data_IF_735783507266
#
_entry.id   IF_735783507266
#
_cell.length_a   1.000
_cell.length_b   1.000
_cell.length_c   1.000
_cell.angle_alpha   90.00
_cell.angle_beta   90.00
_cell.angle_gamma   90.00
#
_symmetry.space_group_name_H-M   'P 1'
#
loop_
_entity.id
_entity.type
_entity.pdbx_description
1 polymer ?
#
# COMPACT_ATOMS: atom_id res chain seq x y z
N UNK A 1 -3.79 -21.29 13.50
CA UNK A 1 -3.39 -19.85 13.51
C UNK A 1 -5.03 -19.83 12.51
N UNK A 2 -5.06 -20.35 11.46
CA UNK A 2 -6.49 -20.23 10.61
C UNK A 2 -7.52 -20.06 11.59
N UNK A 3 -7.96 -20.88 12.42
CA UNK A 3 -9.55 -20.69 13.27
C UNK A 3 -9.12 -19.77 14.17
N UNK A 4 -8.20 -19.26 15.38
CA UNK A 4 -7.93 -18.02 15.51
C UNK A 4 -7.88 -17.17 14.86
N UNK A 5 -7.97 -16.37 13.45
CA UNK A 5 -8.59 -15.73 12.68
C UNK A 5 -9.69 -15.51 13.03
N UNK A 6 -10.71 -16.61 12.93
CA UNK A 6 -12.41 -17.02 12.33
C UNK A 6 -12.41 -16.66 13.48
N UNK A 7 -12.59 -17.00 14.58
CA UNK A 7 -12.94 -16.70 16.05
C UNK A 7 -12.67 -14.93 15.78
N UNK A 8 -11.68 -14.61 16.14
CA UNK A 8 -11.50 -13.11 15.93
C UNK A 8 -12.38 -12.54 15.07
N UNK A 9 -12.63 -12.68 14.00
CA UNK A 9 -13.22 -12.62 12.64
C UNK A 9 -14.57 -11.92 13.59
N UNK A 10 -15.07 -13.36 14.02
CA UNK A 10 -16.53 -13.74 14.34
C UNK A 10 -16.96 -13.53 15.18
N UNK A 11 -15.51 -12.37 16.30
CA UNK A 11 -16.39 -11.78 17.60
C UNK A 11 -16.19 -10.36 16.97
N UNK A 12 -15.38 -10.08 16.57
CA UNK A 12 -15.36 -8.42 16.08
C UNK A 12 -16.90 -8.26 14.98
N UNK A 13 -17.37 -9.31 14.17
CA UNK A 13 -18.52 -9.35 13.83
C UNK A 13 -19.86 -9.23 14.35
N UNK A 14 -19.94 -9.94 15.22
CA UNK A 14 -20.69 -9.86 16.45
C UNK A 14 -20.57 -8.69 17.04
N UNK A 15 -19.20 -8.18 18.01
CA UNK A 15 -19.51 -6.56 18.09
C UNK A 15 -20.21 -5.84 17.55
N UNK A 16 -20.00 -5.35 16.20
CA UNK A 16 -20.41 -5.07 15.21
C UNK A 16 -21.89 -4.85 15.21
N UNK A 17 -22.27 -5.88 15.23
CA UNK A 17 -23.76 -6.29 14.64
C UNK A 17 -24.55 -5.60 16.13
N UNK A 18 -23.62 -6.27 17.43
CA UNK A 18 -24.26 -5.64 18.92
C UNK A 18 -24.63 -3.93 18.76
N UNK A 19 -23.38 -3.92 18.09
CA UNK A 19 -23.40 -1.94 18.00
C UNK A 19 -24.29 -1.76 17.06
N UNK A 20 -24.75 -2.27 15.80
CA UNK A 20 -25.69 -1.61 15.01
C UNK A 20 -27.00 -1.86 15.54
N UNK A 21 -27.57 -3.08 16.27
CA UNK A 21 -28.48 -3.08 17.07
C UNK A 21 -29.01 -2.07 18.34
N UNK A 22 -28.04 -1.98 18.60
CA UNK A 22 -27.92 -1.12 20.01
C UNK A 22 -28.15 0.11 19.73
N UNK A 23 -27.61 0.77 18.58
CA UNK A 23 -27.57 1.84 17.98
C UNK A 23 -28.72 2.24 16.61
N UNK A 24 -30.00 1.50 16.30
CA UNK A 24 -30.84 1.77 15.92
C UNK A 24 -31.49 2.69 15.74
N UNK A 25 -31.37 3.62 17.01
CA UNK A 25 -31.94 5.06 16.87
C UNK A 25 -32.01 5.76 15.25
N UNK A 26 -33.09 6.34 14.63
CA UNK A 26 -33.22 6.94 13.93
C UNK A 26 -32.60 8.89 14.11
N UNK A 27 -31.13 9.44 13.14
CA UNK A 27 -30.70 10.68 13.28
C UNK A 27 -31.31 11.34 12.46
N UNK A 28 -31.52 12.40 12.59
CA UNK A 28 -32.16 13.40 11.20
C UNK A 28 -30.90 13.89 11.10
N UNK A 29 -30.02 13.85 9.26
CA UNK A 29 -28.92 14.62 9.02
C UNK A 29 -29.48 15.69 8.19
N UNK A 30 -28.71 16.98 8.76
CA UNK A 30 -29.26 17.94 7.93
C UNK A 30 -28.21 18.11 7.01
N UNK A 31 -27.98 17.83 5.42
CA UNK A 31 -27.24 18.06 4.66
C UNK A 31 -26.77 20.19 4.35
N UNK A 32 -28.09 20.61 4.51
CA UNK A 32 -28.24 22.15 4.11
C UNK A 32 -27.79 23.08 5.72
N UNK A 33 -27.38 23.97 6.25
CA UNK A 33 -28.10 25.01 7.00
C UNK A 33 -29.15 25.36 6.61
N UNK A 34 -30.20 25.95 7.89
CA UNK A 34 -31.48 26.37 7.37
C UNK A 34 -31.69 27.55 6.51
N UNK A 35 -30.59 28.35 6.67
CA UNK A 35 -30.40 30.03 5.33
C UNK A 35 -30.14 29.11 4.33
N UNK A 36 -29.77 28.38 3.97
CA UNK A 36 -29.07 27.41 2.40
C UNK A 36 -30.63 27.33 2.10
N UNK A 37 -31.66 26.18 2.77
CA UNK A 37 -32.61 25.44 2.74
C UNK A 37 -33.75 26.45 2.28
N UNK A 38 -33.74 27.56 2.36
CA UNK A 38 -34.93 28.41 2.25
C UNK A 38 -34.66 28.84 0.66
N UNK A 39 -33.46 28.92 0.72
CA UNK A 39 -33.26 29.37 -0.94
C UNK A 39 -33.51 28.40 -2.10
N UNK A 40 -33.31 26.96 -1.53
CA UNK A 40 -33.58 26.04 -2.04
C UNK A 40 -34.85 25.40 -2.35
N UNK A 41 -35.86 26.10 -1.37
CA UNK A 41 -37.06 25.85 -1.32
C UNK A 41 -37.32 24.22 -0.62
N UNK A 42 -36.58 23.64 -0.33
CA UNK A 42 -37.08 22.35 0.59
C UNK A 42 -35.90 22.36 1.63
N UNK A 43 -35.84 21.23 2.71
CA UNK A 43 -34.89 21.08 3.40
C UNK A 43 -34.39 19.42 2.94
N UNK A 44 -33.02 20.00 2.83
CA UNK A 44 -32.34 18.62 2.79
C UNK A 44 -31.71 17.71 3.70
N UNK A 45 -32.91 17.09 4.17
CA UNK A 45 -32.47 16.41 5.50
C UNK A 45 -33.00 14.84 5.24
N UNK A 46 -32.29 13.71 5.62
CA UNK A 46 -32.69 12.52 5.55
C UNK A 46 -32.92 12.00 7.08
N UNK A 47 -33.51 10.58 7.17
CA UNK A 47 -33.99 9.93 8.60
C UNK A 47 -33.02 8.92 8.84
N UNK A 48 -31.70 8.27 8.98
CA UNK A 48 -31.09 7.16 8.90
C UNK A 48 -30.68 7.06 9.94
N UNK A 49 -30.79 5.47 10.36
CA UNK A 49 -30.16 4.50 11.34
C UNK A 49 -28.56 4.98 11.91
N UNK A 50 -28.37 5.60 13.60
CA UNK A 50 -27.21 6.02 13.72
C UNK A 50 -25.92 5.23 12.97
N UNK A 51 -26.08 3.93 13.37
CA UNK A 51 -25.13 2.87 13.17
C UNK A 51 -24.61 2.98 11.57
N UNK A 52 -25.53 3.27 10.24
CA UNK A 52 -24.99 3.29 9.25
C UNK A 52 -24.51 4.65 9.05
N UNK A 53 -24.71 6.01 9.88
CA UNK A 53 -23.82 6.97 9.81
C UNK A 53 -22.29 6.82 9.93
N UNK A 54 -22.42 5.54 11.26
CA UNK A 54 -20.78 5.94 11.49
C UNK A 54 -20.09 4.57 11.03
N UNK A 55 -20.98 3.69 10.79
CA UNK A 55 -20.06 2.43 9.62
C UNK A 55 -19.97 3.35 8.60
N UNK A 56 -20.43 4.07 7.69
CA UNK A 56 -20.40 4.35 6.41
C UNK A 56 -19.90 5.93 6.61
N UNK A 57 -19.65 6.68 7.69
CA UNK A 57 -18.16 7.47 8.11
C UNK A 57 -17.12 6.72 7.93
N UNK A 58 -16.79 5.81 8.75
CA UNK A 58 -15.61 4.91 8.95
C UNK A 58 -15.19 4.28 7.66
N UNK A 59 -16.10 3.87 6.41
CA UNK A 59 -15.93 3.27 5.08
C UNK A 59 -15.08 4.99 4.59
N UNK A 60 -16.08 5.47 4.26
CA UNK A 60 -15.56 6.78 3.57
C UNK A 60 -13.93 7.17 4.15
N UNK A 61 -14.23 7.55 5.36
CA UNK A 61 -13.17 7.70 5.79
C UNK A 61 -11.58 7.07 5.73
N UNK A 62 -12.04 5.72 5.65
CA UNK A 62 -10.58 4.91 5.43
C UNK A 62 -11.00 4.83 3.70
N UNK A 63 -11.72 5.10 2.54
CA UNK A 63 -11.48 5.24 1.43
C UNK A 63 -10.62 6.64 1.27
N UNK A 64 -10.88 7.56 1.98
CA UNK A 64 -10.33 8.72 1.63
C UNK A 64 -8.75 8.57 2.33
N UNK A 65 -8.15 8.10 3.44
CA UNK A 65 -7.16 7.69 3.74
C UNK A 65 -6.49 7.00 2.78
N UNK A 66 -6.83 5.64 2.29
CA UNK A 66 -6.31 4.82 1.21
C UNK A 66 -6.08 5.57 0.38
N UNK A 67 -7.07 6.31 -0.54
CA UNK A 67 -6.71 7.49 -1.33
C UNK A 67 -5.99 8.36 -1.03
N UNK A 68 -5.70 9.02 -0.31
CA UNK A 68 -4.49 9.84 0.55
C UNK A 68 -3.35 9.32 0.43
N UNK A 69 -2.97 8.02 1.29
CA UNK A 69 -1.69 6.93 1.65
C UNK A 69 -1.28 6.61 0.50
N UNK A 70 -2.24 6.24 -1.08
CA UNK A 70 -1.92 5.87 -2.24
C UNK A 70 -0.98 7.29 -3.03
N UNK A 71 -1.63 8.27 -3.18
CA UNK A 71 -1.02 9.73 -3.34
C UNK A 71 -0.03 10.05 -3.05
N UNK A 72 0.44 9.69 -1.46
CA UNK A 72 1.68 10.11 -0.97
C UNK A 72 2.44 8.87 -1.28
N UNK A 73 2.24 7.43 -1.55
CA UNK A 73 3.30 6.24 -1.93
C UNK A 73 3.29 6.69 -3.44
N UNK A 74 2.66 7.26 -4.27
CA UNK A 74 3.37 6.98 -5.89
C UNK A 74 4.16 7.85 -5.86
N UNK A 75 4.66 8.60 -5.18
CA UNK A 75 5.98 9.53 -5.34
C UNK A 75 7.44 8.73 -4.93
N UNK A 76 7.29 7.46 -4.24
CA UNK A 76 8.06 6.57 -3.84
C UNK A 76 8.47 5.63 -4.77
N UNK A 77 7.40 5.57 -5.36
CA UNK A 77 7.47 4.29 -6.33
C UNK A 77 8.03 4.86 -7.79
N UNK A 78 8.16 6.05 -7.80
CA UNK A 78 9.02 6.36 -9.19
C UNK A 78 10.53 6.42 -8.75
N UNK A 79 10.73 6.28 -7.67
CA UNK A 79 12.65 6.67 -7.47
C UNK A 79 12.78 5.16 -7.10
N UNK A 80 11.89 3.99 -6.47
CA UNK A 80 12.51 2.93 -6.48
C UNK A 80 12.67 2.21 -7.69
N UNK A 81 12.02 2.32 -8.60
CA UNK A 81 12.38 2.36 -10.37
C UNK A 81 13.37 2.32 -10.81
N UNK A 82 14.00 3.62 -10.78
CA UNK A 82 14.94 4.46 -11.27
C UNK A 82 16.36 3.85 -10.49
N UNK A 83 16.05 3.59 -9.25
CA UNK A 83 17.61 3.27 -8.07
C UNK A 83 17.85 1.67 -8.75
N UNK A 84 16.43 0.83 -8.99
CA UNK A 84 16.80 -0.44 -9.48
C UNK A 84 17.20 -0.62 -10.90
N UNK A 85 17.10 0.18 -11.89
CA UNK A 85 17.98 0.42 -12.64
C UNK A 85 19.11 0.58 -13.37
N UNK A 86 19.70 1.38 -11.97
CA UNK A 86 20.82 2.41 -12.26
C UNK A 86 21.67 0.75 -11.19
N UNK A 87 21.17 0.50 -10.16
CA UNK A 87 21.83 -0.62 -9.84
C UNK A 87 22.32 -2.33 -10.61
N UNK A 88 20.89 -2.29 -11.75
CA UNK A 88 21.32 -3.18 -12.31
C UNK A 88 22.28 -2.94 -13.57
N UNK A 89 22.74 -1.60 -13.84
CA UNK A 89 23.42 -1.20 -14.88
C UNK A 89 24.67 -1.44 -14.45
N UNK A 90 24.73 -0.73 -13.04
CA UNK A 90 26.51 -1.02 -11.82
C UNK A 90 26.67 -2.21 -12.37
N UNK A 91 25.88 -3.42 -11.33
CA UNK A 91 26.27 -4.84 -11.52
C UNK A 91 26.86 -5.68 -12.67
N UNK A 92 26.49 -4.99 -13.68
CA UNK A 92 26.46 -5.72 -15.34
C UNK A 92 28.07 -4.82 -14.99
N UNK A 93 28.15 -3.58 -15.26
CA UNK A 93 29.44 -2.68 -15.45
C UNK A 93 30.47 -3.49 -14.74
N UNK A 94 30.58 -3.51 -13.24
CA UNK A 94 30.86 -4.26 -12.38
C UNK A 94 31.94 -5.82 -12.59
N UNK A 95 30.50 -6.25 -13.01
CA UNK A 95 30.83 -8.14 -13.78
C UNK A 95 31.72 -7.68 -15.47
N UNK A 96 32.03 -6.54 -15.88
CA UNK A 96 32.44 -6.71 -17.03
C UNK A 96 33.44 -6.47 -16.74
N UNK A 97 33.85 -5.53 -16.29
CA UNK A 97 35.27 -5.04 -14.97
C UNK A 97 36.27 -6.13 -14.47
N UNK A 98 35.06 -6.71 -13.69
CA UNK A 98 35.92 -7.99 -13.41
C UNK A 98 36.33 -9.52 -14.04
N UNK A 99 35.75 -9.34 -15.18
CA UNK A 99 35.54 -10.19 -16.51
C UNK A 99 36.72 -9.93 -17.32
N UNK A 100 36.73 -8.44 -17.68
CA UNK A 100 38.02 -7.97 -18.29
C UNK A 100 39.44 -8.22 -18.07
N UNK A 101 39.19 -7.95 -16.16
CA UNK A 101 40.83 -8.14 -15.19
C UNK A 101 40.94 -9.31 -15.12
N UNK A 102 40.05 -10.23 -15.31
CA UNK A 102 40.53 -12.01 -15.08
C UNK A 102 40.95 -12.63 -16.37
N UNK A 103 40.67 -12.17 -18.19
CA UNK A 103 41.12 -12.15 -18.97
C UNK A 103 42.64 -12.34 -19.02
N UNK A 104 43.21 -11.34 -18.50
CA UNK A 104 44.70 -10.79 -18.25
C UNK A 104 45.42 -11.95 -17.25
N UNK A 105 44.69 -12.54 -16.32
CA UNK A 105 45.67 -13.01 -15.57
C UNK A 105 45.62 -14.71 -15.45
N UNK A 106 44.42 -15.21 -16.86
CA UNK A 106 44.65 -16.19 -17.33
C UNK A 106 45.44 -16.84 -18.25
N UNK A 107 45.70 -15.68 -19.04
CA UNK A 107 46.92 -15.41 -19.68
C UNK A 107 48.63 -16.11 -19.03
N UNK A 108 48.32 -15.25 -18.10
CA UNK A 108 49.78 -15.68 -16.89
C UNK A 108 49.48 -16.61 -15.82
N UNK A 109 48.16 -17.78 -16.33
CA UNK A 109 48.53 -18.65 -15.20
C UNK A 109 48.63 -19.62 -16.42
N UNK A 110 48.21 -19.61 -17.35
CA UNK A 110 48.86 -20.63 -19.14
C UNK A 110 49.82 -20.48 -19.08
N UNK A 111 50.49 -19.42 -18.87
CA UNK A 111 52.12 -19.22 -18.95
C UNK A 111 52.92 -20.12 -18.20
N UNK A 112 52.43 -19.71 -16.40
CA UNK A 112 52.72 -20.27 -15.30
C UNK A 112 52.71 -22.10 -15.70
N UNK A 113 51.74 -22.37 -15.73
CA UNK A 113 51.33 -23.85 -16.28
C UNK A 113 52.47 -24.66 -17.07
N UNK A 114 52.36 -24.02 -18.42
CA UNK A 114 53.20 -24.54 -19.87
C UNK A 114 54.68 -24.35 -19.13
N UNK A 115 55.49 -23.43 -18.02
CA UNK A 115 56.67 -23.46 -17.57
C UNK A 115 57.06 -24.43 -16.24
N UNK A 116 55.77 -24.97 -15.75
CA UNK A 116 55.83 -25.64 -15.05
C UNK A 116 55.80 -27.23 -15.58
N UNK A 117 55.09 -27.24 -16.28
CA UNK A 117 55.25 -28.88 -16.93
C UNK A 117 56.43 -28.85 -17.82
N UNK A 118 57.10 -27.76 -18.41
CA UNK A 118 58.32 -28.31 -18.83
C UNK A 118 59.98 -28.68 -18.17
N UNK A 119 60.02 -28.68 -16.65
CA UNK A 119 60.52 -29.20 -16.38
C UNK A 119 60.09 -30.61 -15.39
#
# INVERSE_FOLDING_TARGET
>A
MRYIRYVFMAVVGLSLILVALANRGMVTIKLLPEEMAAYLGQPLSYDLPLFVVIFGGIIIGLLIGFVWEWFREHKHRADARLQKREKEKLEREVKGLKRKSNEGKDEVLALLDDSAAAR
#
